data_IF_157541046301
#
_entry.id   IF_157541046301
#
_cell.length_a   1.000
_cell.length_b   1.000
_cell.length_c   1.000
_cell.angle_alpha   90.00
_cell.angle_beta   90.00
_cell.angle_gamma   90.00
#
_symmetry.space_group_name_H-M   'P 1'
#
loop_
_entity.id
_entity.type
_entity.pdbx_description
1 polymer ?
#
# COMPACT_ATOMS: atom_id res chain seq x y z
N UNK A 1 -8.02 -13.05 26.61
CA UNK A 1 -7.56 -14.03 25.37
C UNK A 1 -6.72 -13.78 24.97
N UNK A 2 -5.58 -15.26 24.68
CA UNK A 2 -3.96 -14.89 24.14
C UNK A 2 -4.06 -14.90 22.42
N UNK A 3 -3.19 -13.92 22.60
CA UNK A 3 -2.38 -13.47 20.47
C UNK A 3 -2.03 -14.58 20.10
N UNK A 4 -2.08 -15.63 20.64
CA UNK A 4 -1.79 -16.93 20.03
C UNK A 4 -2.46 -17.42 19.62
N UNK A 5 -3.47 -17.23 20.36
CA UNK A 5 -4.98 -17.77 19.73
C UNK A 5 -5.54 -16.84 18.58
N UNK A 6 -5.28 -15.71 19.12
CA UNK A 6 -5.86 -14.96 17.64
C UNK A 6 -4.94 -14.82 16.72
N UNK A 7 -3.51 -15.02 16.48
CA UNK A 7 -2.75 -15.33 15.27
C UNK A 7 -3.27 -16.64 14.49
N UNK A 8 -3.23 -18.11 15.67
CA UNK A 8 -3.28 -19.54 14.94
C UNK A 8 -4.73 -19.37 14.34
N UNK A 9 -5.80 -18.13 14.82
CA UNK A 9 -7.39 -18.01 13.86
C UNK A 9 -8.07 -19.47 15.14
N UNK A 10 -7.76 -19.57 16.06
CA UNK A 10 -8.62 -20.30 17.25
C UNK A 10 -9.88 -19.77 17.60
N UNK A 11 -9.25 -18.07 17.99
CA UNK A 11 -10.30 -17.57 18.28
C UNK A 11 -10.96 -16.67 17.63
N UNK A 12 -11.28 -17.40 16.46
CA UNK A 12 -11.86 -16.67 14.96
C UNK A 12 -12.13 -14.99 14.72
N UNK A 13 -13.27 -14.52 13.97
CA UNK A 13 -13.28 -12.98 13.83
C UNK A 13 -13.49 -12.46 15.67
N UNK A 14 -13.80 -13.09 16.18
CA UNK A 14 -13.98 -12.07 17.70
C UNK A 14 -12.32 -11.90 18.70
N UNK A 15 -11.76 -12.51 18.24
CA UNK A 15 -10.13 -12.89 18.49
C UNK A 15 -9.71 -11.43 18.04
N UNK A 16 -9.68 -11.12 16.37
CA UNK A 16 -9.55 -10.33 15.51
C UNK A 16 -9.94 -8.74 16.17
N UNK A 17 -11.52 -8.77 16.26
CA UNK A 17 -12.14 -7.26 16.88
C UNK A 17 -11.57 -7.67 18.13
N UNK A 18 -11.18 -8.35 19.44
CA UNK A 18 -10.68 -8.08 20.48
C UNK A 18 -9.23 -7.07 20.40
N UNK A 19 -8.24 -7.70 19.40
CA UNK A 19 -7.02 -7.39 19.23
C UNK A 19 -6.88 -5.50 18.99
N UNK A 20 -8.24 -5.07 18.27
CA UNK A 20 -8.40 -4.12 16.84
C UNK A 20 -9.07 -3.54 17.87
N UNK A 21 -10.27 -3.42 18.83
CA UNK A 21 -11.07 -2.62 19.40
C UNK A 21 -11.95 -2.36 20.71
N UNK A 22 -11.13 -3.41 21.22
CA UNK A 22 -11.21 -3.19 23.06
C UNK A 22 -10.55 -2.42 23.42
N UNK A 23 -10.79 -1.84 24.29
CA UNK A 23 -10.84 -1.08 25.34
C UNK A 23 -9.12 -0.94 25.49
N UNK A 24 -8.51 -2.65 26.18
CA UNK A 24 -7.41 -2.82 26.42
C UNK A 24 -6.53 -3.03 25.71
N UNK A 25 -6.70 -3.47 24.58
CA UNK A 25 -5.86 -3.55 23.26
C UNK A 25 -5.37 -2.28 22.90
N UNK A 26 -6.42 -1.38 22.26
CA UNK A 26 -6.21 0.08 22.00
C UNK A 26 -5.56 0.97 23.37
N UNK A 27 -5.41 0.80 24.47
CA UNK A 27 -4.52 1.84 25.21
C UNK A 27 -3.55 1.18 25.22
N UNK A 28 -2.88 -0.75 24.99
CA UNK A 28 -1.57 -0.83 25.35
C UNK A 28 -1.36 -0.43 24.13
N UNK A 29 -1.78 -0.72 22.85
CA UNK A 29 -1.10 -0.23 21.38
C UNK A 29 -0.94 1.85 21.60
N UNK A 30 -1.89 2.27 21.95
CA UNK A 30 -1.09 3.84 22.34
C UNK A 30 -0.35 4.36 23.75
N UNK A 31 -0.38 3.19 24.28
CA UNK A 31 0.98 3.44 25.33
C UNK A 31 2.49 2.82 24.84
N UNK A 32 2.46 2.02 24.08
CA UNK A 32 3.44 1.54 23.01
C UNK A 32 4.11 2.40 21.96
N UNK A 33 3.25 3.06 21.16
CA UNK A 33 2.95 4.14 20.50
C UNK A 33 3.74 5.47 21.16
N UNK A 34 3.43 5.83 22.16
CA UNK A 34 3.67 6.42 22.82
C UNK A 34 5.01 7.05 23.23
N UNK A 35 5.93 5.54 23.67
CA UNK A 35 6.69 5.10 24.04
C UNK A 35 7.78 5.20 22.80
N UNK A 36 7.76 5.27 21.64
CA UNK A 36 7.96 5.89 20.73
C UNK A 36 8.23 7.47 19.94
N UNK A 37 7.75 8.11 21.11
CA UNK A 37 7.49 9.50 20.75
C UNK A 37 8.66 10.29 21.96
N UNK A 38 8.96 11.65 21.68
CA UNK A 38 9.39 12.53 22.40
C UNK A 38 8.10 12.71 23.78
N UNK A 39 8.73 13.24 24.95
CA UNK A 39 8.01 13.62 25.86
C UNK A 39 6.26 14.21 25.95
N UNK A 40 6.80 15.38 24.87
CA UNK A 40 5.64 16.08 24.79
C UNK A 40 4.99 15.69 23.62
N UNK A 41 4.83 15.05 22.83
CA UNK A 41 4.05 13.95 21.97
C UNK A 41 3.17 13.29 21.91
N UNK A 42 1.78 13.04 21.46
CA UNK A 42 0.91 12.23 22.10
C UNK A 42 0.16 11.58 21.23
N UNK A 43 0.16 10.07 20.52
CA UNK A 43 -0.59 10.00 19.62
C UNK A 43 -2.31 10.45 19.86
N UNK A 44 -3.04 10.48 18.57
CA UNK A 44 -4.56 10.79 18.92
C UNK A 44 -5.01 8.81 18.34
N UNK A 45 -6.53 8.87 18.48
CA UNK A 45 -7.58 7.90 18.15
C UNK A 45 -6.32 6.85 16.79
N UNK A 46 -6.26 5.89 17.28
CA UNK A 46 -6.15 4.53 16.27
C UNK A 46 -7.32 3.88 15.75
N UNK A 47 -7.28 4.30 14.37
CA UNK A 47 -8.46 3.64 13.66
C UNK A 47 -7.61 2.78 12.98
N UNK A 48 -7.57 1.47 12.44
CA UNK A 48 -7.27 0.40 11.56
C UNK A 48 -7.80 1.11 10.03
N UNK A 49 -6.83 1.28 9.04
CA UNK A 49 -7.45 1.20 7.99
C UNK A 49 -7.53 0.18 7.13
N UNK A 50 -6.56 -1.02 7.17
CA UNK A 50 -6.61 -2.23 7.12
C UNK A 50 -5.98 -3.05 7.86
N UNK A 51 -6.02 -4.74 7.59
CA UNK A 51 -5.94 -5.31 8.25
C UNK A 51 -5.52 -6.65 7.38
N UNK A 52 -4.85 -7.21 7.54
CA UNK A 52 -4.00 -8.32 7.17
C UNK A 52 -4.09 -9.51 8.19
N UNK A 53 -4.79 -10.58 8.16
CA UNK A 53 -4.23 -11.95 8.99
C UNK A 53 -3.91 -12.76 7.82
N UNK A 54 -2.82 -13.70 8.56
CA UNK A 54 -2.26 -14.97 7.63
C UNK A 54 -2.46 -15.71 8.79
N UNK A 55 -3.34 -17.47 8.77
CA UNK A 55 -3.28 -17.83 10.14
C UNK A 55 -2.26 -18.49 10.12
N UNK A 56 -2.14 -18.91 11.62
CA UNK A 56 -0.63 -19.22 12.66
C UNK A 56 0.82 -18.69 11.71
N UNK A 57 0.53 -17.66 11.51
CA UNK A 57 1.65 -16.30 10.88
C UNK A 57 1.54 -14.97 11.70
N UNK A 58 0.83 -14.14 11.34
CA UNK A 58 0.95 -13.01 12.02
C UNK A 58 -0.74 -12.78 11.39
N UNK A 59 -1.16 -11.57 12.22
CA UNK A 59 -2.04 -10.44 11.80
C UNK A 59 -1.06 -9.10 12.00
N UNK A 60 -1.63 -8.50 10.98
CA UNK A 60 -1.30 -7.00 11.00
C UNK A 60 -1.91 -6.03 10.98
N UNK A 61 -1.99 -5.03 11.39
CA UNK A 61 -2.96 -3.80 11.24
C UNK A 61 -2.39 -3.25 10.86
N UNK A 62 -2.92 -1.95 9.80
CA UNK A 62 -2.26 -0.50 9.48
C UNK A 62 -3.05 0.73 9.99
N UNK A 63 -2.82 1.64 10.51
CA UNK A 63 -3.29 2.55 10.79
C UNK A 63 -2.25 3.88 10.38
N UNK A 64 -3.25 4.93 10.76
CA UNK A 64 -2.73 6.40 10.12
C UNK A 64 -2.72 7.00 11.87
N UNK A 65 -1.42 6.99 12.06
CA UNK A 65 -0.86 7.92 13.96
C UNK A 65 -0.89 9.41 13.48
N UNK A 66 -2.18 10.46 13.99
CA UNK A 66 -2.15 11.19 14.17
C UNK A 66 -1.40 11.57 15.79
N UNK A 67 -0.54 12.45 15.24
CA UNK A 67 0.20 13.05 16.42
C UNK A 67 0.10 14.33 16.76
N UNK A 68 0.23 14.67 17.50
CA UNK A 68 -0.42 15.94 18.38
C UNK A 68 0.97 16.57 19.29
N UNK A 69 1.30 17.40 19.43
CA UNK A 69 2.52 18.50 20.26
C UNK A 69 1.68 18.75 21.52
N UNK A 70 1.74 18.20 22.85
CA UNK A 70 1.46 18.76 23.99
C UNK A 70 1.76 20.67 24.46
N UNK A 71 0.48 21.16 25.06
CA UNK A 71 0.70 22.32 24.68
C UNK A 71 -0.89 22.83 25.15
N UNK A 72 -0.56 24.54 25.10
CA UNK A 72 -1.86 25.53 25.38
C UNK A 72 -3.16 25.29 24.43
N UNK A 73 -2.49 24.52 23.11
CA UNK A 73 -3.76 24.21 22.02
C UNK A 73 -3.11 23.05 21.61
N UNK A 74 -4.00 21.99 21.74
CA UNK A 74 -3.34 20.31 21.38
C UNK A 74 -3.36 21.00 19.37
N UNK A 75 -1.95 20.87 18.67
CA UNK A 75 -2.57 21.38 17.33
C UNK A 75 -1.68 19.88 16.99
N UNK A 76 -2.21 19.15 15.92
CA UNK A 76 -1.51 17.90 15.15
C UNK A 76 -0.30 18.57 14.41
N UNK A 77 0.61 17.93 14.77
CA UNK A 77 1.77 17.76 13.83
C UNK A 77 2.20 17.32 12.83
N UNK A 78 1.49 15.87 12.18
CA UNK A 78 1.86 15.04 11.70
C UNK A 78 0.50 13.41 11.66
N UNK A 79 0.98 13.41 10.35
CA UNK A 79 0.12 12.23 10.01
C UNK A 79 1.26 11.40 9.70
N UNK A 80 1.15 9.77 10.45
CA UNK A 80 2.02 9.00 9.93
C UNK A 80 1.22 7.40 9.90
N UNK A 81 1.86 6.96 8.69
CA UNK A 81 1.16 5.60 8.40
C UNK A 81 2.12 4.52 9.59
N UNK A 82 1.69 3.77 10.09
CA UNK A 82 2.44 2.96 11.20
C UNK A 82 1.13 1.17 10.36
N UNK A 83 2.68 0.14 10.33
CA UNK A 83 1.98 -1.11 10.87
C UNK A 83 2.22 -1.65 11.88
N UNK A 84 1.29 -2.11 12.51
CA UNK A 84 1.23 -3.19 13.84
C UNK A 84 1.13 -4.76 13.54
N UNK A 85 1.82 -5.52 13.92
CA UNK A 85 1.73 -6.92 13.67
C UNK A 85 2.17 -7.72 15.18
N UNK A 86 1.14 -8.51 14.96
CA UNK A 86 1.33 -9.61 15.84
C UNK A 86 1.12 -10.72 15.64
N UNK A 87 2.43 -11.58 16.46
CA UNK A 87 2.45 -13.08 15.59
C UNK A 87 3.76 -13.28 16.42
N UNK A 88 4.29 -14.91 16.54
CA UNK A 88 5.75 -15.57 16.86
C UNK A 88 6.74 -14.18 16.17
N UNK A 89 7.92 -14.11 17.08
CA UNK A 89 8.89 -13.38 16.45
C UNK A 89 9.43 -13.96 15.11
N UNK A 90 9.27 -13.53 14.31
CA UNK A 90 9.52 -14.37 12.93
C UNK A 90 11.53 -13.66 12.61
N UNK A 91 12.17 -13.52 13.63
CA UNK A 91 13.07 -13.84 13.23
C UNK A 91 14.22 -13.20 12.49
N UNK A 92 15.55 -13.38 12.90
CA UNK A 92 16.89 -12.79 13.24
C UNK A 92 17.44 -12.20 11.85
N UNK A 93 16.59 -12.89 10.60
CA UNK A 93 17.40 -12.16 9.02
C UNK A 93 16.68 -11.12 8.55
N UNK A 94 16.25 -10.18 9.40
CA UNK A 94 15.61 -8.64 8.93
C UNK A 94 16.16 -7.96 9.71
N UNK A 95 17.37 -8.23 10.51
CA UNK A 95 18.15 -7.44 11.78
C UNK A 95 18.74 -6.53 10.89
N UNK A 96 19.33 -7.25 9.92
CA UNK A 96 20.62 -6.27 8.76
C UNK A 96 20.06 -5.36 8.03
N UNK A 97 19.21 -5.61 7.68
CA UNK A 97 18.24 -5.36 6.43
C UNK A 97 17.80 -3.87 7.49
N UNK A 98 16.96 -4.37 8.47
CA UNK A 98 16.85 -2.82 9.23
C UNK A 98 17.27 -2.07 9.22
N UNK A 99 18.57 -2.55 9.89
CA UNK A 99 19.77 -1.37 10.64
C UNK A 99 20.07 -0.49 9.08
N UNK A 100 19.91 -0.93 8.16
CA UNK A 100 20.90 0.07 6.81
C UNK A 100 19.29 0.98 6.59
N UNK A 101 17.85 0.15 6.60
CA UNK A 101 16.68 1.14 7.08
C UNK A 101 16.94 2.34 7.66
N UNK A 102 17.13 1.98 9.10
CA UNK A 102 17.44 3.63 9.86
C UNK A 102 18.82 3.92 9.70
N UNK A 103 19.15 3.61 9.29
CA UNK A 103 20.92 4.52 9.13
C UNK A 103 20.47 5.76 7.78
N UNK A 104 19.83 4.60 6.69
CA UNK A 104 18.98 5.78 5.55
C UNK A 104 18.08 6.64 6.21
N UNK A 105 16.89 6.52 6.99
CA UNK A 105 16.04 7.15 7.80
C UNK A 105 16.50 8.17 8.46
N UNK A 106 17.87 8.08 9.35
CA UNK A 106 18.22 8.95 10.11
C UNK A 106 19.45 10.10 9.26
N UNK A 107 19.89 9.88 8.48
CA UNK A 107 20.42 10.28 7.00
C UNK A 107 20.08 11.39 6.17
N UNK A 108 18.70 11.04 6.33
CA UNK A 108 17.76 11.95 5.90
C UNK A 108 16.38 12.74 6.35
N UNK A 109 16.86 12.07 8.00
CA UNK A 109 16.49 13.15 8.88
C UNK A 109 14.69 12.72 8.66
N UNK A 110 14.08 11.73 8.15
CA UNK A 110 12.67 12.03 8.29
C UNK A 110 11.75 10.92 9.49
N UNK A 111 12.42 10.41 10.40
CA UNK A 111 12.16 10.29 11.63
C UNK A 111 11.48 10.66 12.22
N UNK A 112 11.60 12.30 12.47
CA UNK A 112 10.62 13.21 13.13
C UNK A 112 9.27 13.09 13.07
N UNK A 113 8.33 13.09 13.98
CA UNK A 113 8.70 13.04 14.95
C UNK A 113 9.23 11.94 15.97
N UNK A 114 9.19 10.91 15.75
CA UNK A 114 9.68 9.55 16.60
C UNK A 114 11.04 9.62 16.44
N UNK A 115 11.10 9.18 18.01
CA UNK A 115 12.76 9.17 18.31
C UNK A 115 12.83 7.24 17.94
N UNK A 116 12.33 6.59 17.41
CA UNK A 116 12.07 5.46 17.01
C UNK A 116 11.48 5.05 15.85
N UNK A 117 11.30 4.76 14.49
CA UNK A 117 11.45 4.11 13.85
C UNK A 117 10.46 2.13 13.75
N UNK A 118 10.93 1.94 14.62
CA UNK A 118 10.35 0.32 15.25
C UNK A 118 10.80 -0.02 16.54
N UNK A 119 9.39 -0.77 17.57
CA UNK A 119 9.90 -1.47 18.16
C UNK A 119 9.54 -2.44 18.70
N UNK A 120 9.79 -3.45 18.88
CA UNK A 120 8.99 -4.82 19.53
C UNK A 120 8.88 -4.66 20.97
N UNK A 121 7.40 -5.44 21.15
CA UNK A 121 7.25 -5.44 22.81
C UNK A 121 6.93 -6.53 22.79
N UNK A 122 7.51 -7.98 23.16
CA UNK A 122 7.31 -9.34 23.50
C UNK A 122 6.17 -9.64 23.97
N UNK A 123 5.66 -8.67 25.22
CA UNK A 123 4.80 -9.49 25.91
C UNK A 123 3.14 -9.55 25.53
N UNK A 124 3.63 -8.75 24.19
CA UNK A 124 2.22 -8.44 23.33
C UNK A 124 2.56 -9.22 22.23
N UNK A 125 3.39 -9.78 21.75
CA UNK A 125 4.22 -10.67 20.67
C UNK A 125 3.78 -9.10 19.17
N UNK A 126 4.07 -8.14 20.08
CA UNK A 126 3.68 -7.11 19.38
C UNK A 126 4.72 -6.45 18.66
N UNK A 127 4.76 -5.86 17.05
CA UNK A 127 5.70 -4.87 16.77
C UNK A 127 4.99 -3.80 16.10
N UNK A 128 5.31 -2.59 16.32
CA UNK A 128 5.19 -1.75 15.72
C UNK A 128 6.07 -1.31 14.56
N UNK A 129 6.25 -0.95 13.49
CA UNK A 129 7.01 -0.14 12.02
C UNK A 129 6.23 1.09 12.15
N UNK A 130 6.82 2.46 12.01
CA UNK A 130 6.60 3.38 11.43
C UNK A 130 7.43 3.99 10.23
N UNK A 131 6.49 4.59 9.09
CA UNK A 131 6.96 4.85 7.93
C UNK A 131 7.97 6.38 8.18
N UNK A 132 8.87 5.95 7.17
CA UNK A 132 9.52 5.68 6.19
C UNK A 132 9.99 3.95 6.44
N UNK A 133 10.34 3.64 7.23
CA UNK A 133 10.94 1.95 7.39
C UNK A 133 10.44 1.19 6.79
N UNK A 134 11.32 0.58 5.95
CA UNK A 134 11.05 -0.46 5.27
C UNK A 134 12.67 -1.32 5.02
N UNK A 135 12.37 -2.51 5.71
CA UNK A 135 13.94 -3.33 5.16
C UNK A 135 14.03 -3.47 3.91
N UNK A 136 13.08 -3.89 3.11
CA UNK A 136 13.05 -3.96 1.49
C UNK A 136 12.91 -3.30 0.94
N UNK A 137 12.27 -2.05 1.27
CA UNK A 137 12.47 -0.30 0.58
C UNK A 137 13.21 0.32 1.13
N UNK A 138 14.44 0.16 0.89
CA UNK A 138 15.84 1.25 1.70
C UNK A 138 16.02 2.50 1.45
N UNK A 139 15.37 2.73 0.15
CA UNK A 139 15.15 3.97 -0.53
C UNK A 139 13.97 4.56 -0.04
N UNK A 140 12.51 4.36 0.46
CA UNK A 140 11.96 5.17 0.97
C UNK A 140 12.05 5.86 1.61
N UNK A 141 13.02 6.00 2.37
CA UNK A 141 13.30 7.07 3.60
C UNK A 141 13.82 7.90 2.64
N UNK A 142 14.96 7.85 1.83
CA UNK A 142 15.01 9.22 0.69
C UNK A 142 14.16 9.54 -0.24
N UNK A 143 12.97 9.00 -0.33
CA UNK A 143 11.78 9.32 -1.04
C UNK A 143 10.55 10.19 -0.53
N UNK A 144 10.82 9.81 1.14
CA UNK A 144 10.25 11.00 1.89
C UNK A 144 10.77 12.08 2.14
N UNK A 145 12.24 12.62 2.07
CA UNK A 145 12.90 13.35 2.30
C UNK A 145 12.40 14.69 1.16
N UNK A 146 11.62 15.84 1.21
CA UNK A 146 11.79 16.84 0.44
C UNK A 146 12.80 17.23 -0.64
N UNK A 147 13.61 17.29 0.26
CA UNK A 147 14.62 17.66 -0.38
C UNK A 147 15.37 16.67 -1.70
N UNK A 148 15.35 15.60 -1.03
CA UNK A 148 15.84 14.87 -2.24
C UNK A 148 14.78 14.74 -3.58
N UNK A 149 13.91 14.23 -3.00
CA UNK A 149 12.35 14.74 -3.89
C UNK A 149 12.24 16.24 -5.21
N UNK A 150 12.73 16.89 -4.54
CA UNK A 150 13.32 17.84 -5.17
C UNK A 150 13.78 18.23 -5.98
N UNK A 151 15.57 17.19 -5.92
CA UNK A 151 16.66 16.86 -6.97
C UNK A 151 16.06 15.65 -7.81
N UNK A 152 15.41 15.19 -7.57
CA UNK A 152 15.13 13.96 -8.43
C UNK A 152 13.74 14.42 -9.22
N UNK A 153 12.99 15.28 -8.55
CA UNK A 153 11.63 16.24 -9.78
C UNK A 153 12.64 16.66 -10.94
N UNK A 154 13.37 17.50 -10.30
CA UNK A 154 14.15 18.50 -11.25
C UNK A 154 14.86 17.73 -12.66
N UNK A 155 15.83 17.21 -11.41
CA UNK A 155 16.71 16.21 -13.23
C UNK A 155 15.21 15.60 -14.12
N UNK A 156 14.04 15.45 -13.63
CA UNK A 156 13.10 14.25 -14.40
C UNK A 156 12.23 15.33 -15.46
N UNK A 157 12.29 17.06 -14.98
CA UNK A 157 12.04 18.25 -15.94
C UNK A 157 13.01 18.41 -16.41
N UNK A 158 14.28 18.49 -16.12
CA UNK A 158 15.08 19.15 -17.23
C UNK A 158 15.63 18.15 -18.26
N UNK A 159 15.36 16.56 -18.31
CA UNK A 159 15.78 15.97 -18.80
C UNK A 159 14.70 15.36 -20.20
N UNK A 160 13.92 16.50 -19.97
CA UNK A 160 12.55 16.15 -20.87
C UNK A 160 11.32 15.34 -21.07
N UNK A 161 11.95 14.32 -19.78
CA UNK A 161 10.93 12.76 -19.59
C UNK A 161 9.77 13.48 -18.99
N UNK A 162 9.42 15.44 -18.74
CA UNK A 162 8.26 15.24 -18.45
C UNK A 162 7.90 16.59 -18.87
N UNK A 163 6.82 17.10 -19.34
CA UNK A 163 6.67 18.75 -19.86
C UNK A 163 5.82 19.59 -18.77
N UNK A 164 6.97 19.83 -18.32
CA UNK A 164 6.04 21.46 -17.86
C UNK A 164 7.27 22.29 -16.91
N UNK A 165 7.26 23.52 -17.20
CA UNK A 165 8.41 24.31 -17.00
C UNK A 165 8.25 25.07 -15.04
N UNK A 166 7.49 24.72 -14.32
CA UNK A 166 7.16 25.87 -12.76
C UNK A 166 7.90 24.62 -11.83
N UNK A 167 8.46 23.75 -12.03
CA UNK A 167 8.78 22.97 -10.90
C UNK A 167 9.96 23.41 -9.93
N UNK A 168 11.09 24.12 -10.15
CA UNK A 168 12.49 24.36 -10.09
C UNK A 168 12.90 25.25 -8.77
N UNK A 169 11.70 25.81 -7.88
CA UNK A 169 11.52 26.43 -6.63
C UNK A 169 10.98 26.01 -5.48
N UNK A 170 9.91 25.13 -6.08
CA UNK A 170 8.70 25.10 -4.86
C UNK A 170 9.03 23.79 -3.86
N UNK A 171 9.07 24.17 -2.47
CA UNK A 171 9.14 23.11 -1.58
C UNK A 171 8.31 21.93 -1.90
N UNK A 172 8.62 20.60 -1.63
CA UNK A 172 7.60 19.27 -1.73
C UNK A 172 6.73 19.59 -0.22
N UNK A 173 5.58 19.00 -0.23
CA UNK A 173 5.08 18.11 0.99
C UNK A 173 5.18 16.73 0.81
N UNK A 174 5.78 15.48 1.28
CA UNK A 174 5.38 14.41 0.75
C UNK A 174 5.11 13.64 1.99
N UNK A 175 3.70 12.58 1.19
CA UNK A 175 2.55 12.07 2.17
C UNK A 175 2.88 10.74 1.81
N UNK A 176 3.26 9.70 3.28
CA UNK A 176 3.27 8.68 2.63
C UNK A 176 1.07 8.20 2.42
N UNK A 177 0.75 7.49 1.04
CA UNK A 177 -0.80 7.43 0.92
C UNK A 177 -1.17 5.50 1.17
N UNK A 178 -0.07 5.13 0.92
CA UNK A 178 -0.12 3.43 0.78
C UNK A 178 1.63 2.97 2.02
N UNK A 179 1.40 2.40 3.03
CA UNK A 179 2.58 2.11 3.30
C UNK A 179 2.24 0.62 4.00
N UNK A 180 2.90 -0.38 3.28
CA UNK A 180 2.65 -2.03 3.41
C UNK A 180 4.43 -2.53 3.80
N UNK A 181 4.80 -2.39 4.73
CA UNK A 181 6.38 -2.75 4.92
C UNK A 181 6.25 -4.31 4.10
N UNK A 182 7.49 -4.18 3.31
CA UNK A 182 8.06 -5.47 2.87
C UNK A 182 6.88 -5.53 1.19
N UNK A 183 6.28 -4.93 0.96
CA UNK A 183 5.67 -5.43 0.14
C UNK A 183 4.96 -3.53 -0.81
N UNK A 184 4.32 -3.14 -1.04
CA UNK A 184 3.62 -1.64 -1.52
C UNK A 184 4.14 -0.64 -0.68
N UNK A 185 4.62 0.44 -1.28
CA UNK A 185 4.71 2.18 -1.20
C UNK A 185 4.04 2.77 -2.08
N UNK A 186 3.05 3.87 -2.00
CA UNK A 186 2.88 5.21 -2.82
C UNK A 186 3.21 6.37 -1.96
N UNK A 187 3.70 7.30 -2.64
CA UNK A 187 3.82 8.60 -1.94
C UNK A 187 3.12 9.22 -2.65
N UNK A 188 2.68 10.09 -2.50
CA UNK A 188 2.08 11.32 -2.91
C UNK A 188 3.46 12.84 -2.53
N UNK A 189 3.37 13.52 -3.82
CA UNK A 189 4.22 14.61 -3.62
C UNK A 189 3.05 15.92 -3.88
N UNK A 190 3.00 16.71 -2.99
CA UNK A 190 2.42 18.15 -3.08
C UNK A 190 3.23 19.72 -3.44
N UNK A 191 3.16 20.16 -4.31
CA UNK A 191 4.31 21.41 -4.39
C UNK A 191 3.55 22.47 -3.14
N UNK A 192 4.64 22.97 -2.02
CA UNK A 192 4.28 23.80 -1.36
C UNK A 192 3.29 24.50 -1.46
N UNK A 193 3.52 24.91 -3.07
CA UNK A 193 2.32 26.34 -3.38
C UNK A 193 1.75 25.66 -5.02
N UNK A 194 0.38 25.57 -4.07
CA UNK A 194 -0.09 25.05 -5.42
C UNK A 194 -0.47 25.44 -6.81
N UNK A 195 0.30 27.03 -7.00
CA UNK A 195 0.30 27.20 -7.80
C UNK A 195 1.24 26.67 -9.18
N UNK A 196 2.62 26.41 -8.45
CA UNK A 196 3.90 26.11 -8.38
C UNK A 196 3.90 24.79 -9.30
N UNK A 197 2.90 23.99 -9.38
CA UNK A 197 3.10 22.70 -10.25
C UNK A 197 1.94 21.74 -9.35
N UNK A 198 1.65 20.39 -10.01
CA UNK A 198 0.80 19.34 -10.01
C UNK A 198 1.12 18.41 -8.94
N UNK A 199 0.20 17.90 -8.23
CA UNK A 199 0.55 16.64 -7.20
C UNK A 199 0.32 15.58 -8.23
N UNK A 200 1.75 14.81 -7.74
CA UNK A 200 2.48 13.51 -8.60
C UNK A 200 2.52 12.48 -7.36
N UNK A 201 2.27 10.93 -7.83
CA UNK A 201 1.96 9.79 -6.96
C UNK A 201 3.69 9.14 -7.61
N UNK A 202 3.99 8.61 -6.28
CA UNK A 202 5.39 7.81 -6.49
C UNK A 202 5.18 6.67 -6.17
N UNK A 203 4.92 5.39 -7.44
CA UNK A 203 5.11 3.77 -6.28
C UNK A 203 6.25 3.58 -6.53
N UNK A 204 6.62 2.93 -5.59
CA UNK A 204 8.12 2.26 -4.93
C UNK A 204 8.54 0.76 -5.53
N UNK A 205 9.18 0.56 -5.96
CA UNK A 205 9.56 -1.19 -6.53
C UNK A 205 11.27 -1.34 -5.55
N UNK A 206 10.90 -2.70 -5.44
CA UNK A 206 12.14 -3.20 -4.89
C UNK A 206 13.22 -2.87 -6.12
N UNK A 207 14.18 -2.80 -6.05
CA UNK A 207 15.45 -3.14 -6.80
C UNK A 207 15.48 -4.07 -7.90
N UNK A 208 15.37 -3.41 -9.41
CA UNK A 208 15.10 -5.25 -10.38
C UNK A 208 15.73 -6.51 -9.98
N UNK A 209 16.97 -6.26 -9.44
CA UNK A 209 18.16 -7.56 -8.81
C UNK A 209 17.09 -8.42 -7.87
N UNK A 210 16.68 -7.94 -6.94
CA UNK A 210 15.44 -8.16 -6.25
C UNK A 210 14.20 -8.84 -6.46
N UNK A 211 13.90 -8.02 -7.49
CA UNK A 211 12.70 -8.30 -8.36
C UNK A 211 12.57 -9.43 -9.14
N UNK A 212 13.87 -9.49 -9.88
CA UNK A 212 14.27 -11.19 -10.36
C UNK A 212 14.39 -12.41 -9.42
N UNK A 213 14.79 -11.84 -8.54
CA UNK A 213 15.21 -12.86 -7.40
C UNK A 213 14.14 -13.87 -6.77
N UNK A 214 12.92 -12.47 -6.46
CA UNK A 214 12.24 -12.45 -5.97
C UNK A 214 10.80 -13.18 -6.43
N UNK A 215 10.72 -12.46 -8.29
CA UNK A 215 9.83 -13.00 -8.96
C UNK A 215 8.68 -11.99 -8.48
N UNK A 216 8.82 -10.39 -8.45
CA UNK A 216 8.35 -9.59 -8.17
C UNK A 216 8.22 -8.77 -9.47
N UNK A 217 7.07 -7.93 -9.02
CA UNK A 217 6.76 -6.84 -9.76
C UNK A 217 8.24 -5.86 -10.17
N UNK A 218 8.48 -6.22 -11.71
CA UNK A 218 9.41 -4.74 -11.62
C UNK A 218 9.07 -3.44 -12.03
N UNK A 219 9.42 -2.67 -11.87
CA UNK A 219 9.26 -0.82 -11.70
C UNK A 219 9.18 -0.80 -13.02
N UNK A 220 10.52 -1.11 -13.67
CA UNK A 220 10.86 -1.01 -15.42
C UNK A 220 9.82 -1.49 -16.59
N UNK A 221 9.43 -2.94 -16.35
CA UNK A 221 8.38 -3.80 -17.16
C UNK A 221 7.23 -2.63 -16.50
N UNK A 222 6.52 -2.52 -15.38
CA UNK A 222 5.74 -1.85 -15.19
C UNK A 222 5.05 -0.31 -15.91
N UNK A 223 6.40 0.37 -16.02
CA UNK A 223 6.35 1.55 -16.65
C UNK A 223 5.92 1.30 -17.97
N UNK A 224 6.58 0.28 -18.64
CA UNK A 224 6.87 0.01 -19.95
C UNK A 224 5.50 -0.06 -21.06
N UNK A 225 4.68 -1.24 -19.78
CA UNK A 225 3.65 -1.97 -20.29
C UNK A 225 1.97 -1.02 -20.12
N UNK A 226 2.15 0.07 -18.51
CA UNK A 226 1.43 1.15 -18.44
C UNK A 226 1.32 2.20 -19.35
N UNK A 227 2.57 2.33 -20.34
CA UNK A 227 2.62 3.17 -21.26
C UNK A 227 1.79 2.62 -22.24
N UNK A 228 2.23 1.77 -22.67
CA UNK A 228 1.65 0.79 -24.18
C UNK A 228 0.29 0.84 -23.79
N UNK A 229 -0.05 0.11 -23.05
CA UNK A 229 -1.88 0.77 -22.74
C UNK A 229 -2.50 1.63 -22.85
N UNK A 230 -2.01 2.57 -22.24
CA UNK A 230 -2.58 4.09 -21.97
C UNK A 230 -2.43 4.49 -23.49
N UNK A 231 -1.28 4.28 -24.41
CA UNK A 231 -0.95 4.77 -26.02
C UNK A 231 -2.35 3.89 -26.48
N UNK A 232 -2.47 2.48 -26.27
CA UNK A 232 -3.34 1.54 -26.94
C UNK A 232 -4.66 2.12 -26.93
N UNK A 233 -4.92 2.76 -25.57
CA UNK A 233 -6.42 2.82 -25.27
C UNK A 233 -6.58 4.18 -25.56
N UNK A 234 -5.90 5.12 -25.81
CA UNK A 234 -6.03 6.93 -26.29
C UNK A 234 -6.49 6.15 -27.79
N UNK A 235 -6.11 5.35 -28.72
CA UNK A 235 -6.11 5.29 -29.91
C UNK A 235 -7.09 4.59 -30.24
N UNK A 236 -7.40 3.59 -29.44
CA UNK A 236 -8.76 2.20 -29.98
C UNK A 236 -9.92 2.64 -28.82
N UNK A 237 -9.71 3.14 -28.47
CA UNK A 237 -10.79 3.24 -26.66
C UNK A 237 -11.92 5.12 -26.70
N UNK A 238 -12.99 4.89 -27.34
CA UNK A 238 -13.45 6.27 -27.14
C UNK A 238 -14.27 5.98 -25.56
N UNK A 239 -13.63 7.21 -25.02
CA UNK A 239 -14.71 7.44 -24.22
C UNK A 239 -14.15 6.93 -22.28
N UNK A 240 -12.82 6.11 -22.97
CA UNK A 240 -11.69 5.74 -21.60
C UNK A 240 -10.69 6.12 -21.81
N UNK A 241 -10.09 6.70 -20.71
CA UNK A 241 -9.11 7.28 -20.24
C UNK A 241 -8.17 6.06 -19.68
N UNK A 242 -6.57 5.85 -19.94
CA UNK A 242 -5.80 4.91 -19.03
C UNK A 242 -4.57 6.20 -18.07
N UNK A 243 -4.63 6.14 -17.40
CA UNK A 243 -3.67 6.78 -16.76
C UNK A 243 -2.27 6.54 -17.46
N UNK A 244 -1.17 7.37 -17.99
CA UNK A 244 -0.42 7.44 -18.40
C UNK A 244 1.17 8.12 -16.97
N UNK A 245 1.55 7.02 -17.23
CA UNK A 245 2.78 7.13 -15.98
C UNK A 245 3.80 8.36 -17.06
N UNK A 246 4.59 9.56 -15.89
CA UNK A 246 5.08 10.06 -16.45
C UNK A 246 6.51 9.81 -16.68
N UNK A 247 7.46 9.15 -15.68
CA UNK A 247 8.49 8.50 -15.71
C UNK A 247 8.72 7.26 -14.79
N UNK A 248 10.09 6.89 -14.88
CA UNK A 248 10.70 5.65 -14.29
C UNK A 248 11.88 6.00 -14.14
N UNK A 249 12.24 6.03 -12.89
CA UNK A 249 13.07 6.41 -12.51
C UNK A 249 14.17 5.63 -11.28
N UNK A 250 15.09 4.82 -12.40
CA UNK A 250 15.66 3.10 -12.08
C UNK A 250 16.59 3.89 -10.91
N UNK A 251 16.93 4.21 -10.35
CA UNK A 251 18.06 4.77 -9.18
C UNK A 251 17.02 4.55 -7.88
N UNK A 252 15.80 5.11 -8.11
CA UNK A 252 15.19 4.55 -6.88
C UNK A 252 14.07 3.79 -6.92
N UNK A 253 14.02 3.20 -8.14
CA UNK A 253 12.73 2.04 -8.29
C UNK A 253 11.70 2.96 -8.02
N UNK A 254 11.20 3.77 -8.51
CA UNK A 254 10.08 4.14 -8.87
C UNK A 254 9.57 4.72 -10.06
N UNK A 255 8.23 4.34 -9.97
CA UNK A 255 6.92 5.19 -10.99
C UNK A 255 6.79 6.05 -10.76
N UNK A 256 6.30 7.44 -11.32
CA UNK A 256 5.63 8.79 -11.50
C UNK A 256 4.52 8.68 -11.92
N UNK A 257 3.58 8.79 -11.43
CA UNK A 257 1.84 9.33 -11.99
C UNK A 257 1.55 10.73 -11.50
N UNK A 258 0.85 11.11 -12.92
CA UNK A 258 0.19 12.36 -13.14
C UNK A 258 -1.05 11.89 -11.36
N UNK A 259 -1.67 12.99 -11.05
CA UNK A 259 -2.97 13.10 -10.01
C UNK A 259 -4.25 12.76 -10.97
N UNK A 260 -4.56 11.54 -10.91
CA UNK A 260 -5.97 11.49 -11.44
C UNK A 260 -6.83 12.01 -10.68
N UNK A 261 -8.03 13.39 -11.47
CA UNK A 261 -9.30 13.50 -10.88
C UNK A 261 -10.14 12.49 -10.92
N UNK A 262 -10.70 12.65 -9.81
CA UNK A 262 -12.09 11.74 -9.77
C UNK A 262 -12.48 11.13 -8.41
N UNK A 263 -13.39 10.65 -8.80
CA UNK A 263 -13.86 9.89 -6.86
C UNK A 263 -13.48 7.79 -7.15
N UNK A 264 -12.81 7.47 -6.17
CA UNK A 264 -12.51 6.17 -5.97
C UNK A 264 -13.46 4.90 -6.51
N UNK A 265 -13.86 4.41 -7.36
CA UNK A 265 -15.02 3.26 -7.17
C UNK A 265 -15.43 3.16 -5.83
N UNK A 266 -14.53 2.57 -5.02
CA UNK A 266 -14.20 1.96 -3.80
C UNK A 266 -15.09 2.78 -2.98
N UNK A 267 -15.06 3.94 -3.20
CA UNK A 267 -15.92 5.06 -2.59
C UNK A 267 -17.49 5.02 -2.79
N UNK A 268 -18.18 4.34 -3.81
CA UNK A 268 -19.62 4.12 -4.67
C UNK A 268 -19.60 2.96 -3.86
N UNK A 269 -18.80 1.64 -3.63
CA UNK A 269 -19.48 0.09 -3.68
C UNK A 269 -19.45 0.07 -1.84
N UNK A 270 -19.25 1.02 -1.15
CA UNK A 270 -19.29 0.93 0.06
C UNK A 270 -20.74 1.70 0.43
N UNK A 271 -21.60 1.95 -0.62
CA UNK A 271 -22.80 2.59 -0.32
C UNK A 271 -23.80 2.24 -1.44
N UNK A 272 -24.35 1.13 -1.28
CA UNK A 272 -25.09 0.43 -2.89
C UNK A 272 -26.26 1.92 -2.76
N UNK A 273 -26.14 2.26 -3.69
CA UNK A 273 -27.57 3.12 -4.14
C UNK A 273 -27.77 2.95 -5.88
N UNK A 274 -28.75 3.63 -7.06
CA UNK A 274 -28.73 3.38 -7.78
C UNK A 274 -27.83 4.11 -8.50
N UNK A 275 -26.76 5.29 -8.20
CA UNK A 275 -25.28 5.37 -8.79
C UNK A 275 -24.40 4.44 -8.25
N UNK A 276 -24.50 4.00 -7.60
CA UNK A 276 -23.44 2.79 -7.43
C UNK A 276 -23.79 1.70 -8.32
N UNK A 277 -24.65 1.16 -8.73
CA UNK A 277 -25.19 0.39 -9.76
C UNK A 277 -24.54 1.08 -11.35
N UNK A 278 -25.19 2.22 -11.13
CA UNK A 278 -24.58 3.19 -12.80
C UNK A 278 -22.92 2.96 -12.68
N UNK A 279 -22.30 3.56 -11.71
CA UNK A 279 -20.84 3.07 -11.92
C UNK A 279 -20.26 1.84 -11.74
N UNK A 280 -20.98 0.87 -11.46
CA UNK A 280 -20.12 -0.57 -11.69
C UNK A 280 -20.45 -0.96 -13.08
N UNK A 281 -21.70 -0.38 -13.87
CA UNK A 281 -22.21 -0.84 -15.47
C UNK A 281 -21.26 0.03 -15.94
N UNK A 282 -20.71 1.15 -15.82
CA UNK A 282 -19.36 1.75 -16.30
C UNK A 282 -18.37 0.84 -16.09
N UNK A 283 -17.86 0.83 -14.87
CA UNK A 283 -16.61 -0.13 -15.13
C UNK A 283 -16.72 -1.76 -15.60
N UNK A 284 -17.80 -2.10 -15.38
CA UNK A 284 -17.75 -2.79 -16.52
C UNK A 284 -17.56 -2.82 -17.73
N UNK A 285 -18.26 -1.90 -18.13
CA UNK A 285 -17.82 -1.80 -19.90
C UNK A 285 -16.80 -1.39 -19.76
N UNK A 286 -16.14 -0.50 -19.19
CA UNK A 286 -14.38 0.13 -19.33
C UNK A 286 -13.39 -1.22 -19.42
N UNK A 287 -13.89 -1.99 -18.44
CA UNK A 287 -13.37 -3.66 -18.47
C UNK A 287 -13.14 -4.23 -20.02
N UNK A 288 -14.14 -4.43 -20.26
CA UNK A 288 -14.42 -5.09 -21.94
C UNK A 288 -13.89 -4.66 -22.54
N UNK A 289 -13.66 -3.34 -22.69
CA UNK A 289 -13.36 -2.58 -23.49
C UNK A 289 -11.21 -2.97 -23.38
N UNK A 290 -11.19 -3.12 -22.13
CA UNK A 290 -9.57 -3.50 -21.62
C UNK A 290 -9.62 -4.80 -22.21
N UNK A 291 -10.56 -5.36 -22.28
CA UNK A 291 -10.19 -6.72 -22.57
C UNK A 291 -10.18 -7.40 -23.84
N UNK A 292 -10.10 -6.12 -24.69
CA UNK A 292 -10.73 -6.60 -26.31
C UNK A 292 -9.31 -5.81 -26.79
N UNK A 293 -8.38 -4.93 -25.98
CA UNK A 293 -7.16 -4.64 -26.39
C UNK A 293 -6.11 -5.58 -27.01
N UNK A 294 -5.51 -5.48 -28.01
CA UNK A 294 -4.58 -6.70 -28.52
C UNK A 294 -3.74 -7.37 -27.38
N UNK A 295 -3.94 -8.97 -27.54
CA UNK A 295 -2.88 -9.50 -26.62
C UNK A 295 -1.63 -9.37 -26.47
N UNK A 296 -0.59 -8.80 -27.55
CA UNK A 296 0.47 -7.97 -27.58
C UNK A 296 0.96 -7.16 -27.00
N UNK A 297 0.03 -6.27 -26.12
CA UNK A 297 0.12 -5.02 -25.38
C UNK A 297 0.24 -5.85 -23.93
N UNK A 298 -0.39 -7.04 -23.72
CA UNK A 298 0.49 -7.88 -22.12
C UNK A 298 1.47 -8.21 -22.04
N UNK A 299 2.13 -8.28 -23.25
CA UNK A 299 3.54 -9.01 -22.58
C UNK A 299 3.54 -10.30 -23.39
N UNK A 300 4.17 -11.17 -23.08
CA UNK A 300 4.50 -12.83 -23.02
C UNK A 300 3.75 -12.91 -21.11
N UNK A 301 2.87 -12.66 -20.73
CA UNK A 301 1.95 -13.07 -19.57
C UNK A 301 1.48 -14.50 -19.90
N UNK A 302 2.32 -15.47 -19.38
CA UNK A 302 1.84 -16.88 -19.06
C UNK A 302 0.30 -17.06 -18.73
N UNK A 303 -0.15 -17.79 -20.50
CA UNK A 303 -1.95 -17.90 -20.21
C UNK A 303 -2.26 -18.36 -18.99
N UNK A 304 -3.50 -17.47 -17.99
CA UNK A 304 -3.60 -18.12 -16.77
C UNK A 304 -5.13 -18.91 -17.30
N UNK A 305 -4.77 -19.94 -16.86
CA UNK A 305 -6.00 -21.21 -16.82
C UNK A 305 -7.03 -20.83 -15.41
N UNK A 306 -8.62 -21.25 -15.88
CA UNK A 306 -9.22 -20.95 -14.88
C UNK A 306 -8.76 -21.94 -14.04
N UNK A 307 -8.34 -22.77 -13.79
CA UNK A 307 -7.74 -23.54 -12.42
C UNK A 307 -6.48 -22.87 -12.00
N UNK A 308 -5.61 -22.27 -12.57
CA UNK A 308 -5.13 -21.73 -11.89
C UNK A 308 -5.51 -20.66 -11.02
N UNK A 309 -6.60 -20.05 -11.43
CA UNK A 309 -6.92 -18.49 -10.90
C UNK A 309 -7.85 -19.39 -10.06
N UNK A 310 -8.83 -20.47 -10.04
CA UNK A 310 -9.26 -20.88 -8.55
C UNK A 310 -8.52 -21.20 -7.66
N UNK A 311 -7.07 -21.72 -7.85
CA UNK A 311 -5.82 -22.11 -6.78
C UNK A 311 -6.11 -21.11 -6.04
N UNK A 312 -5.79 -20.03 -6.76
CA UNK A 312 -4.98 -18.34 -6.33
C UNK A 312 -6.33 -18.15 -5.61
N UNK A 313 -7.79 -17.58 -5.94
CA UNK A 313 -8.71 -17.49 -5.00
C UNK A 313 -9.05 -18.33 -3.81
N UNK A 314 -9.00 -20.24 -3.65
CA UNK A 314 -9.21 -20.63 -3.07
C UNK A 314 -7.93 -20.17 -1.32
N UNK A 315 -6.59 -19.85 -1.97
CA UNK A 315 -5.45 -19.49 -1.43
C UNK A 315 -5.44 -18.32 -0.63
N UNK A 316 -6.51 -17.36 -1.42
CA UNK A 316 -6.48 -16.05 -1.15
C UNK A 316 -7.83 -16.30 0.05
N UNK A 317 -8.88 -16.90 -0.28
CA UNK A 317 -9.84 -16.90 0.59
C UNK A 317 -9.84 -17.84 1.67
N UNK A 318 -8.49 -18.81 1.71
CA UNK A 318 -8.31 -19.36 3.42
C UNK A 318 -8.33 -18.91 4.78
N UNK A 319 -7.34 -17.24 4.64
CA UNK A 319 -7.78 -16.85 5.86
C UNK A 319 -9.45 -16.46 6.29
N UNK A 320 -10.07 -16.15 5.11
CA UNK A 320 -11.76 -15.91 5.44
C UNK A 320 -12.46 -17.20 5.76
N UNK A 321 -12.14 -17.97 5.54
CA UNK A 321 -12.87 -19.03 5.55
C UNK A 321 -12.41 -19.92 7.05
N UNK A 322 -10.97 -19.14 7.49
CA UNK A 322 -10.67 -19.55 9.29
C UNK A 322 -11.31 -18.75 9.86
N UNK A 323 -11.77 -17.57 9.76
CA UNK A 323 -12.28 -16.87 10.67
C UNK A 323 -13.72 -16.62 10.42
N UNK A 324 -14.18 -17.06 9.14
CA UNK A 324 -15.58 -17.11 8.91
C UNK A 324 -15.92 -18.17 8.19
N UNK A 325 -16.28 -19.20 8.73
CA UNK A 325 -16.50 -20.72 8.10
C UNK A 325 -17.57 -20.82 7.40
N UNK A 326 -18.82 -20.22 7.58
CA UNK A 326 -20.13 -19.93 6.76
C UNK A 326 -19.75 -19.17 5.27
N UNK A 327 -18.69 -18.04 5.02
CA UNK A 327 -18.79 -17.44 4.17
C UNK A 327 -17.83 -18.39 3.30
N UNK A 328 -16.41 -19.28 4.19
CA UNK A 328 -15.78 -19.80 3.48
C UNK A 328 -16.44 -20.91 2.36
N UNK A 329 -17.62 -21.86 3.17
CA UNK A 329 -18.37 -22.68 2.79
C UNK A 329 -19.35 -22.16 1.17
N UNK A 330 -19.58 -20.73 1.38
CA UNK A 330 -20.04 -19.70 -0.06
C UNK A 330 -19.05 -20.02 -0.76
N UNK A 331 -18.12 -19.82 -0.49
CA UNK A 331 -17.06 -19.62 -1.37
C UNK A 331 -16.91 -20.46 -2.03
N UNK A 332 -16.70 -21.43 -1.62
CA UNK A 332 -16.49 -23.04 -2.20
C UNK A 332 -17.57 -23.70 -2.99
N UNK A 333 -18.63 -23.34 -2.75
CA UNK A 333 -19.77 -23.66 -3.60
C UNK A 333 -19.82 -22.81 -4.58
N UNK A 334 -19.15 -21.41 -4.62
CA UNK A 334 -19.82 -20.12 -5.61
C UNK A 334 -18.20 -21.37 -7.05
N UNK A 335 -17.08 -21.09 -6.18
CA UNK A 335 -16.12 -22.27 -7.42
C UNK A 335 -16.38 -22.99 -7.55
N UNK A 336 -17.10 -24.20 -7.10
CA UNK A 336 -17.53 -25.37 -7.61
C UNK A 336 -18.88 -25.43 -8.95
N UNK A 337 -19.28 -24.34 -8.77
CA UNK A 337 -20.44 -23.56 -10.02
C UNK A 337 -19.83 -22.57 -11.27
N UNK A 338 -18.63 -22.23 -10.74
CA UNK A 338 -18.03 -22.00 -11.87
C UNK A 338 -17.19 -22.57 -12.69
N UNK A 339 -16.84 -23.76 -11.95
CA UNK A 339 -16.05 -24.88 -12.62
C UNK A 339 -16.55 -25.91 -13.61
N UNK A 340 -18.20 -26.22 -12.83
CA UNK A 340 -19.20 -26.45 -13.71
C UNK A 340 -19.30 -25.62 -14.80
N UNK A 341 -19.34 -24.56 -14.83
CA UNK A 341 -20.12 -23.35 -16.26
C UNK A 341 -18.61 -23.42 -16.96
N UNK A 342 -17.36 -23.58 -16.37
CA UNK A 342 -16.76 -23.65 -17.29
C UNK A 342 -15.89 -25.23 -18.73
N UNK A 343 -16.63 -26.04 -17.63
CA UNK A 343 -16.54 -27.34 -18.04
C UNK A 343 -17.54 -27.92 -19.10
N UNK A 344 -18.34 -26.75 -19.44
CA UNK A 344 -19.56 -26.48 -20.37
C UNK A 344 -19.48 -25.48 -21.55
N UNK A 345 -18.60 -24.81 -21.31
CA UNK A 345 -17.82 -23.91 -22.88
C UNK A 345 -17.63 -25.29 -23.62
N UNK A 346 -17.23 -24.58 -24.51
CA UNK A 346 -17.13 -25.19 -25.93
C UNK A 346 -15.49 -24.84 -25.85
#
# INVERSE_FOLDING_TARGET
MNIADVVSGRAKWRGIQWVLFSATACKVLADQLRALLPARALPGPLHPREVRFKPGRELTAYYDARIYREGRETKETCVRPIAVSWGPDTGANWKADIIKAVAEAERHSVAAPFLQLMADFPAWSMRIQVSPLDARFTQLARLSDPRHVRAMLADTYESGKAASHHHQTSDWIVTSIKYRPGRRHVLRYDPGDPASGATLFAKVYIAEEEARAFRREDGARTFRVACDVADAVAEHCRGLNCLRPLAYLAEDAVVLYPRLCGVPLSTYARRLNLDSARWLRRAGAALRTLHRLPVALAGRSEPHDLSAEIRSIVRKSHPIAVLLPHVGSAIEALLDRARELHDRLP
#
